data_IF_529489350579
#
_entry.id   IF_529489350579
#
_cell.length_a   1.000
_cell.length_b   1.000
_cell.length_c   1.000
_cell.angle_alpha   90.00
_cell.angle_beta   90.00
_cell.angle_gamma   90.00
#
_symmetry.space_group_name_H-M   'P 1'
#
loop_
_entity.id
_entity.type
_entity.pdbx_description
1 polymer ?
#
# COMPACT_ATOMS: atom_id res chain seq x y z
N UNK A 1 16.40 -12.88 -8.91
CA UNK A 1 14.66 -13.23 -9.31
C UNK A 1 14.18 -11.54 -9.68
N UNK A 2 14.53 -10.75 -9.68
CA UNK A 2 14.32 -8.89 -10.15
C UNK A 2 13.39 -8.71 -9.39
N UNK A 3 12.77 -8.79 -8.21
CA UNK A 3 11.88 -8.38 -7.12
C UNK A 3 12.17 -7.45 -6.97
N UNK A 4 11.01 -6.40 -6.39
CA UNK A 4 11.83 -4.54 -5.90
C UNK A 4 11.72 -4.58 -4.65
N UNK A 5 13.42 -4.48 -4.13
CA UNK A 5 13.54 -4.54 -2.40
C UNK A 5 12.80 -2.82 -1.93
N UNK A 6 13.00 -1.85 -2.63
CA UNK A 6 12.88 -0.71 -2.34
C UNK A 6 12.58 -0.03 -3.25
N UNK A 7 12.49 1.24 -3.03
CA UNK A 7 11.90 2.71 -4.44
C UNK A 7 11.99 3.42 -2.88
N UNK A 8 12.44 4.85 -3.80
CA UNK A 8 13.03 6.62 -3.17
C UNK A 8 12.07 6.88 -3.66
N UNK A 9 10.91 7.49 -2.61
CA UNK A 9 9.75 8.29 -3.29
C UNK A 9 10.10 9.63 -2.88
N UNK A 10 9.05 11.11 -3.34
CA UNK A 10 9.52 12.05 -2.69
C UNK A 10 10.51 12.99 -2.58
N UNK A 11 11.51 12.47 -3.95
CA UNK A 11 12.44 12.91 -3.45
C UNK A 11 13.84 12.79 -2.86
N UNK A 12 13.86 11.48 -2.46
CA UNK A 12 14.22 10.64 -1.57
C UNK A 12 13.48 10.69 -0.13
N UNK A 13 12.92 11.61 0.54
CA UNK A 13 11.93 12.23 1.78
C UNK A 13 11.27 10.25 2.45
N UNK A 14 10.90 9.66 1.14
CA UNK A 14 10.50 8.51 1.97
C UNK A 14 10.92 7.24 1.23
N UNK A 15 10.89 5.91 1.76
CA UNK A 15 10.95 4.62 1.24
C UNK A 15 10.35 3.96 0.93
N UNK A 16 9.68 3.12 0.22
CA UNK A 16 8.63 2.31 -0.02
C UNK A 16 9.49 1.05 0.03
N UNK A 17 9.53 -0.29 1.30
CA UNK A 17 9.43 -1.17 1.47
C UNK A 17 8.91 -2.67 1.04
N UNK A 18 9.45 -3.18 0.40
CA UNK A 18 8.53 -4.36 0.29
C UNK A 18 8.53 -5.37 1.65
N UNK A 19 7.61 -5.86 2.30
CA UNK A 19 7.33 -6.02 3.39
C UNK A 19 8.22 -7.55 3.33
N UNK A 20 8.02 -8.51 2.41
CA UNK A 20 8.69 -10.00 1.99
C UNK A 20 9.78 -10.12 2.31
N UNK A 21 10.70 -8.78 2.46
CA UNK A 21 11.91 -8.56 2.26
C UNK A 21 12.33 -8.72 3.19
N UNK A 22 11.76 -8.23 5.04
CA UNK A 22 11.79 -8.42 6.09
C UNK A 22 12.17 -9.69 6.94
N UNK A 23 13.09 -9.60 7.86
CA UNK A 23 13.77 -11.06 8.09
C UNK A 23 13.00 -11.18 9.01
N UNK A 24 13.03 -10.46 10.08
CA UNK A 24 12.10 -10.44 11.52
C UNK A 24 9.87 -10.11 11.15
N UNK A 25 9.18 -10.38 12.37
CA UNK A 25 8.25 -10.01 11.89
C UNK A 25 8.35 -8.48 12.41
N UNK A 26 7.63 -7.67 11.30
CA UNK A 26 7.30 -6.10 11.35
C UNK A 26 6.20 -6.28 12.34
N UNK A 27 6.22 -4.85 13.29
CA UNK A 27 5.18 -4.59 14.25
C UNK A 27 4.59 -3.67 13.98
N UNK A 28 4.39 -2.88 12.28
CA UNK A 28 3.68 -2.46 11.85
C UNK A 28 2.31 -3.49 10.87
N UNK A 29 1.73 -3.13 11.05
CA UNK A 29 0.34 -3.32 10.38
C UNK A 29 -0.14 -2.73 9.00
N UNK A 30 -1.16 -2.92 8.44
CA UNK A 30 -1.64 -2.40 6.94
C UNK A 30 -3.09 -1.56 7.75
N UNK A 31 -2.97 0.12 7.30
CA UNK A 31 -3.78 0.72 7.84
C UNK A 31 -5.18 1.13 7.11
N UNK A 32 -4.96 0.81 5.60
CA UNK A 32 -6.02 1.27 4.29
C UNK A 32 -4.93 0.13 3.24
N UNK A 33 -6.32 -0.22 2.23
CA UNK A 33 -5.74 -0.07 1.20
C UNK A 33 -5.84 0.88 -0.23
N UNK A 34 -5.07 0.82 -0.47
CA UNK A 34 -4.62 2.04 -1.50
C UNK A 34 -5.16 1.05 -3.50
N UNK A 35 -5.24 1.71 -4.29
CA UNK A 35 -5.27 1.37 -5.49
C UNK A 35 -6.45 0.17 -6.09
N UNK A 36 -7.19 0.00 -4.87
CA UNK A 36 -8.53 -1.21 -5.61
C UNK A 36 -8.90 -1.07 -6.50
N UNK A 37 -8.97 -0.17 -7.33
CA UNK A 37 -9.08 -0.25 -8.41
C UNK A 37 -8.65 -0.78 -9.39
N UNK A 38 -7.11 -1.32 -9.02
CA UNK A 38 -6.60 -2.06 -10.04
C UNK A 38 -6.13 -3.78 -9.41
N UNK A 39 -7.13 -3.78 -8.52
CA UNK A 39 -7.16 -5.21 -8.19
C UNK A 39 -7.98 -6.05 -9.07
N UNK A 40 -7.43 -7.21 -8.47
CA UNK A 40 -8.57 -8.60 -9.43
C UNK A 40 -9.51 -8.46 -9.03
N UNK A 41 -10.44 -8.61 -10.19
CA UNK A 41 -12.16 -8.46 -9.99
C UNK A 41 -12.45 -9.77 -8.88
N UNK A 42 -12.16 -10.71 -8.51
CA UNK A 42 -12.47 -11.67 -8.05
C UNK A 42 -11.57 -12.01 -6.65
N UNK A 43 -10.91 -10.70 -6.39
CA UNK A 43 -10.21 -10.90 -4.92
C UNK A 43 -10.92 -10.09 -3.90
N UNK A 44 -11.89 -10.36 -2.84
CA UNK A 44 -12.37 -9.46 -1.97
C UNK A 44 -11.21 -9.37 -0.87
N UNK A 45 -11.29 -8.01 -0.08
CA UNK A 45 -10.74 -7.68 0.89
C UNK A 45 -10.95 -7.64 2.48
N UNK A 46 -10.85 -8.36 2.67
CA UNK A 46 -11.67 -8.83 4.13
C UNK A 46 -12.07 -7.95 5.58
N UNK A 47 -11.02 -7.31 5.43
CA UNK A 47 -10.78 -6.42 6.90
C UNK A 47 -11.75 -5.32 6.34
N UNK A 48 -11.93 -4.74 7.48
CA UNK A 48 -12.86 -3.16 7.28
C UNK A 48 -11.82 -2.12 7.50
N UNK A 49 -10.80 -2.51 6.99
CA UNK A 49 -10.09 -0.74 6.66
C UNK A 49 -10.20 -0.23 5.70
N UNK A 50 -10.03 1.21 5.39
CA UNK A 50 -10.38 2.28 4.26
C UNK A 50 -9.36 1.53 3.26
N UNK A 51 -10.75 1.65 2.17
CA UNK A 51 -10.29 1.11 0.96
C UNK A 51 -9.98 2.04 -0.23
N UNK A 52 -9.55 2.57 -1.11
CA UNK A 52 -9.08 3.88 -1.57
C UNK A 52 -8.89 3.40 -3.63
N UNK A 53 -9.78 3.73 -4.40
CA UNK A 53 -9.33 3.31 -5.69
C UNK A 53 -8.26 4.12 -6.50
N UNK A 54 -7.38 4.92 -5.79
CA UNK A 54 -5.96 5.45 -5.96
C UNK A 54 -5.01 5.96 -4.93
N UNK A 55 -4.59 6.60 -5.42
CA UNK A 55 -3.62 7.56 -4.55
C UNK A 55 -4.77 8.07 -3.68
N UNK A 56 -4.14 8.19 -1.88
CA UNK A 56 -4.77 9.51 -1.27
C UNK A 56 -4.15 10.35 -1.43
N UNK A 57 -4.94 11.76 -1.82
CA UNK A 57 -4.10 12.84 -1.77
C UNK A 57 -5.62 13.60 -0.13
N UNK A 58 -4.54 14.17 0.32
CA UNK A 58 -5.12 14.62 1.88
C UNK A 58 -6.24 15.87 1.28
N UNK A 59 -7.33 15.43 1.23
CA UNK A 59 -8.86 16.51 0.80
C UNK A 59 -9.54 15.92 0.14
N UNK A 60 -9.24 14.45 -0.30
CA UNK A 60 -10.28 13.85 -1.38
C UNK A 60 -11.66 13.22 -0.55
N UNK A 61 -11.77 13.12 0.32
CA UNK A 61 -13.03 12.46 0.91
C UNK A 61 -14.12 13.53 1.06
N UNK A 62 -14.66 13.77 -0.17
CA UNK A 62 -15.89 14.51 -0.37
C UNK A 62 -16.38 14.35 -2.38
N UNK A 63 -16.86 13.12 -2.13
CA UNK A 63 -17.43 12.89 -3.84
C UNK A 63 -18.82 12.19 -3.61
#
# INVERSE_FOLDING_TARGET
CGSLLYSLVRDGAYVHVAMGTLVDDPSIRPTEHIFVGSKAGWFTITDNLPQYQEHVIAGSDQQ
#
